data_IF_602852607155
#
_entry.id   IF_602852607155
#
_cell.length_a   1.000
_cell.length_b   1.000
_cell.length_c   1.000
_cell.angle_alpha   90.00
_cell.angle_beta   90.00
_cell.angle_gamma   90.00
#
_symmetry.space_group_name_H-M   'P 1'
#
loop_
_entity.id
_entity.type
_entity.pdbx_description
1 polymer ?
#
# COMPACT_ATOMS: atom_id res chain seq x y z
N UNK A 1 -22.98 1.16 33.46
CA UNK A 1 -21.43 0.50 32.93
C UNK A 1 -22.57 0.41 31.39
N UNK A 2 -22.27 1.69 30.59
CA UNK A 2 -22.61 1.98 29.31
C UNK A 2 -22.20 1.06 27.89
N UNK A 3 -21.82 0.10 27.78
CA UNK A 3 -21.76 -0.71 26.71
C UNK A 3 -21.05 0.33 25.78
N UNK A 4 -20.30 0.37 25.35
CA UNK A 4 -19.32 0.46 23.74
C UNK A 4 -20.38 0.23 22.82
N UNK A 5 -20.48 0.32 21.46
CA UNK A 5 -20.92 -0.33 20.69
C UNK A 5 -20.17 -1.10 19.64
N UNK A 6 -20.06 -2.11 19.83
CA UNK A 6 -18.94 -3.28 19.14
C UNK A 6 -18.53 -2.80 18.14
N UNK A 7 -19.49 -1.96 17.39
CA UNK A 7 -19.07 -1.15 15.87
C UNK A 7 -17.54 -0.24 16.01
N UNK A 8 -17.20 0.30 16.96
CA UNK A 8 -16.78 1.08 17.08
C UNK A 8 -14.87 0.90 17.59
N UNK A 9 -15.08 -0.28 18.09
CA UNK A 9 -13.52 -1.43 18.41
C UNK A 9 -13.15 -2.09 16.94
N UNK A 10 -13.71 -2.19 15.94
CA UNK A 10 -13.43 -2.79 14.63
C UNK A 10 -12.78 -1.43 13.50
N UNK A 11 -13.45 -0.68 13.66
CA UNK A 11 -13.22 0.54 13.42
C UNK A 11 -11.60 1.09 13.63
N UNK A 12 -11.58 1.15 14.89
CA UNK A 12 -9.94 1.82 15.78
C UNK A 12 -9.34 0.70 15.18
N UNK A 13 -9.50 -0.76 15.44
CA UNK A 13 -8.42 -1.06 14.80
C UNK A 13 -7.68 -1.96 13.73
N UNK A 14 -9.12 -1.31 12.74
CA UNK A 14 -8.52 -1.64 11.28
C UNK A 14 -7.63 -0.54 10.95
N UNK A 15 -7.85 1.11 11.54
CA UNK A 15 -7.39 2.02 11.06
C UNK A 15 -6.05 2.44 11.96
N UNK A 16 -5.76 1.77 13.02
CA UNK A 16 -4.59 1.10 13.67
C UNK A 16 -3.64 0.34 12.88
N UNK A 17 -4.52 -1.11 12.23
CA UNK A 17 -3.96 -1.86 11.49
C UNK A 17 -2.87 -1.18 10.23
N UNK A 18 -3.74 -0.23 9.28
CA UNK A 18 -3.45 0.15 8.42
C UNK A 18 -2.22 1.40 8.31
N UNK A 19 -2.78 1.93 9.44
CA UNK A 19 -1.60 2.87 9.76
C UNK A 19 -0.12 2.25 10.15
N UNK A 20 -0.21 0.99 11.07
CA UNK A 20 1.07 0.39 11.08
C UNK A 20 1.45 -0.16 9.61
N UNK A 21 0.92 -0.65 9.26
CA UNK A 21 1.19 -1.20 7.65
C UNK A 21 1.88 -0.04 6.48
N UNK A 22 1.27 1.34 6.73
CA UNK A 22 1.87 2.34 6.07
C UNK A 22 3.77 2.72 6.42
N UNK A 23 2.94 3.25 7.43
CA UNK A 23 4.44 3.13 8.28
C UNK A 23 5.39 2.61 8.09
N UNK A 24 5.41 0.85 7.99
CA UNK A 24 6.63 0.55 7.98
C UNK A 24 6.80 0.79 5.98
N UNK A 25 5.13 0.58 5.41
CA UNK A 25 5.84 0.79 3.45
C UNK A 25 7.26 1.80 3.42
N UNK A 26 6.84 2.84 4.85
CA UNK A 26 7.27 4.23 4.50
C UNK A 26 8.64 4.33 4.70
N UNK A 27 8.77 3.57 6.07
CA UNK A 27 10.39 3.38 6.21
C UNK A 27 11.41 2.47 5.59
N UNK A 28 10.59 1.55 4.82
CA UNK A 28 11.63 0.55 3.66
C UNK A 28 11.42 1.72 2.16
N UNK A 29 10.34 2.00 2.19
CA UNK A 29 10.36 2.54 0.80
C UNK A 29 11.10 3.72 0.44
N UNK A 30 11.16 4.54 1.80
CA UNK A 30 12.19 6.13 1.84
C UNK A 30 13.55 5.90 1.82
N UNK A 31 14.16 5.43 2.60
CA UNK A 31 15.44 5.27 2.83
C UNK A 31 15.84 4.46 0.98
N UNK A 32 15.46 2.94 0.68
CA UNK A 32 15.68 2.99 -0.85
C UNK A 32 15.51 3.87 -1.52
N UNK A 33 14.43 4.53 -1.47
CA UNK A 33 14.56 5.80 -2.63
C UNK A 33 15.76 7.05 -2.83
N UNK A 34 15.26 7.32 -1.54
CA UNK A 34 17.45 8.19 -1.16
C UNK A 34 18.23 7.87 -1.40
N UNK A 35 18.92 6.89 -1.25
CA UNK A 35 19.97 5.59 -1.44
C UNK A 35 20.03 5.58 -3.30
N UNK A 36 18.99 4.88 -3.62
CA UNK A 36 18.97 5.15 -5.40
C UNK A 36 19.10 6.64 -6.13
N UNK A 37 18.68 7.87 -5.49
CA UNK A 37 18.80 8.93 -6.34
C UNK A 37 19.85 9.57 -5.59
N UNK A 38 20.20 8.96 -4.72
CA UNK A 38 21.73 9.85 -4.33
C UNK A 38 22.65 8.71 -5.13
N UNK A 39 22.62 7.59 -5.53
CA UNK A 39 23.30 6.91 -6.69
C UNK A 39 23.01 7.37 -8.32
N UNK A 40 21.88 7.63 -8.56
CA UNK A 40 21.34 8.30 -9.79
C UNK A 40 22.24 9.62 -10.01
N UNK A 41 22.57 10.64 -8.71
CA UNK A 41 22.99 11.84 -9.24
C UNK A 41 24.63 11.64 -9.05
N UNK A 42 25.12 11.12 -8.18
CA UNK A 42 26.84 10.23 -8.87
C UNK A 42 27.05 10.11 -9.64
N UNK A 43 25.75 8.99 -10.50
CA UNK A 43 26.16 8.32 -12.19
C UNK A 43 26.01 9.29 -12.79
N UNK A 44 25.44 10.33 -12.60
CA UNK A 44 25.37 11.86 -13.68
C UNK A 44 26.40 12.58 -13.51
N UNK A 45 26.96 12.60 -12.80
CA UNK A 45 28.27 13.73 -12.44
C UNK A 45 29.72 13.10 -12.66
N UNK A 46 29.42 11.45 -12.98
CA UNK A 46 30.12 10.80 -13.59
C UNK A 46 30.31 10.41 -15.28
N UNK A 47 31.20 11.23 -15.90
CA UNK A 47 30.74 11.06 -16.99
C UNK A 47 31.31 9.67 -18.18
N UNK A 48 31.88 8.71 -17.40
CA UNK A 48 32.39 7.32 -17.65
C UNK A 48 31.10 6.51 -17.98
N UNK A 49 30.57 6.31 -18.96
CA UNK A 49 29.36 5.21 -19.76
C UNK A 49 28.54 4.69 -18.84
N UNK A 50 28.39 5.08 -17.89
CA UNK A 50 27.19 4.73 -17.10
C UNK A 50 25.65 5.03 -17.15
N UNK A 51 25.29 5.24 -18.35
CA UNK A 51 23.76 5.98 -18.92
C UNK A 51 22.89 4.97 -18.61
N UNK A 52 22.82 3.75 -19.01
CA UNK A 52 22.13 2.74 -18.55
C UNK A 52 21.82 2.86 -16.88
N UNK A 53 22.89 2.61 -15.84
CA UNK A 53 23.08 2.41 -14.48
C UNK A 53 22.23 3.67 -13.97
N UNK A 54 22.80 5.11 -14.78
CA UNK A 54 22.11 6.43 -14.11
C UNK A 54 20.69 6.19 -14.83
N UNK A 55 20.30 5.70 -15.48
CA UNK A 55 18.50 5.82 -15.63
C UNK A 55 17.58 4.68 -15.08
N UNK A 56 18.44 3.66 -14.58
CA UNK A 56 17.88 2.62 -14.01
C UNK A 56 17.77 3.20 -12.55
N UNK A 57 18.65 3.56 -12.33
CA UNK A 57 19.16 4.09 -10.58
C UNK A 57 17.71 5.55 -10.76
N UNK A 58 17.47 6.11 -11.68
CA UNK A 58 16.82 7.15 -11.61
C UNK A 58 15.33 6.37 -11.47
N UNK A 59 14.93 5.81 -12.44
CA UNK A 59 13.50 5.60 -12.75
C UNK A 59 13.10 4.14 -11.25
N UNK A 60 13.53 3.70 -10.92
CA UNK A 60 13.98 3.35 -9.49
C UNK A 60 13.68 3.86 -8.23
N UNK A 61 14.35 5.44 -8.16
CA UNK A 61 14.37 5.64 -7.32
C UNK A 61 12.82 6.81 -7.24
N UNK A 62 12.85 7.33 -8.77
CA UNK A 62 11.11 7.61 -8.92
C UNK A 62 9.97 7.25 -8.51
N UNK A 63 10.12 5.97 -9.13
CA UNK A 63 9.03 5.19 -8.47
C UNK A 63 9.14 4.77 -7.25
N UNK A 64 9.91 4.25 -6.26
CA UNK A 64 9.91 4.49 -4.64
C UNK A 64 9.53 5.99 -3.86
N UNK A 65 9.77 6.95 -4.92
CA UNK A 65 9.43 8.42 -4.40
C UNK A 65 7.68 8.64 -4.78
N UNK A 66 7.53 7.60 -6.14
CA UNK A 66 6.27 8.61 -5.99
C UNK A 66 5.34 7.61 -4.48
N UNK A 67 5.60 5.74 -4.36
CA UNK A 67 5.04 5.72 -3.55
C UNK A 67 5.16 6.02 -2.15
N UNK A 68 6.61 6.69 -1.90
CA UNK A 68 6.65 7.55 -0.28
C UNK A 68 5.65 8.66 -0.39
N UNK A 69 5.75 9.48 -1.58
CA UNK A 69 4.80 10.52 -1.99
C UNK A 69 3.08 10.34 -1.18
N UNK A 70 2.85 9.18 -2.27
CA UNK A 70 1.68 8.46 -1.88
C UNK A 70 1.14 8.05 -0.22
N UNK A 71 2.16 7.09 0.43
CA UNK A 71 2.40 7.47 1.79
C UNK A 71 2.12 8.46 3.12
N UNK A 72 2.99 9.54 2.41
CA UNK A 72 2.44 10.89 3.30
C UNK A 72 1.36 11.48 3.06
N UNK A 73 0.55 11.74 2.14
CA UNK A 73 -0.45 12.38 1.65
C UNK A 73 -1.79 10.94 2.47
N UNK A 74 -1.91 9.70 2.27
CA UNK A 74 -2.64 8.41 2.81
C UNK A 74 -2.83 8.86 4.59
N UNK A 75 -1.30 9.34 5.00
CA UNK A 75 -1.10 9.79 6.13
C UNK A 75 -1.56 11.01 6.60
N UNK A 76 -1.40 12.03 5.79
CA UNK A 76 -2.65 13.28 6.47
C UNK A 76 -3.88 13.54 6.31
N UNK A 77 -4.21 12.19 5.18
CA UNK A 77 -6.08 12.10 4.61
C UNK A 77 -6.66 11.59 6.35
N UNK A 78 -6.19 10.55 6.59
CA UNK A 78 -6.62 9.73 7.71
C UNK A 78 -6.56 10.53 8.73
N UNK A 79 -5.62 11.67 9.16
CA UNK A 79 -5.92 12.65 9.99
C UNK A 79 -7.27 13.37 10.27
N UNK A 80 -7.71 13.67 8.76
CA UNK A 80 -8.99 14.02 8.09
C UNK A 80 -10.45 13.61 8.07
N UNK A 81 -9.91 12.10 8.47
CA UNK A 81 -11.51 11.19 8.31
C UNK A 81 -11.11 10.46 7.09
N UNK A 82 -11.28 9.47 7.36
CA UNK A 82 -11.12 7.79 6.61
C UNK A 82 -12.24 7.68 5.12
N UNK A 83 -11.80 8.25 4.25
CA UNK A 83 -12.79 8.16 2.96
C UNK A 83 -12.33 6.62 2.30
N UNK A 84 -12.42 5.75 2.86
CA UNK A 84 -12.61 4.03 2.31
C UNK A 84 -12.27 4.31 0.63
N UNK A 85 -13.31 4.93 -0.28
CA UNK A 85 -12.84 4.33 -1.44
C UNK A 85 -11.85 5.29 -2.07
N UNK A 86 -11.36 6.75 -1.09
CA UNK A 86 -10.13 6.88 -1.79
C UNK A 86 -9.23 6.42 -1.16
N UNK A 87 -8.75 6.01 0.16
CA UNK A 87 -8.18 4.68 0.32
C UNK A 87 -7.58 3.55 -0.27
N UNK A 88 -8.64 3.09 -1.03
CA UNK A 88 -8.90 1.68 -1.83
C UNK A 88 -8.19 2.24 -3.92
N UNK A 89 -8.77 3.80 -3.79
CA UNK A 89 -7.89 3.82 -5.05
C UNK A 89 -6.20 3.80 -4.57
N UNK A 90 -5.85 4.77 -3.75
CA UNK A 90 -4.33 5.26 -3.36
C UNK A 90 -3.48 3.28 -3.10
N UNK A 91 -4.37 2.24 -2.29
CA UNK A 91 -3.65 1.11 -2.38
C UNK A 91 -3.75 0.78 -3.53
N UNK A 92 -4.81 0.62 -4.36
CA UNK A 92 -4.49 0.04 -5.79
C UNK A 92 -3.63 0.71 -6.69
N UNK A 93 -3.07 2.16 -6.65
CA UNK A 93 -2.07 2.90 -7.49
C UNK A 93 -0.53 2.36 -6.77
N UNK A 94 -0.77 2.20 -5.33
CA UNK A 94 0.49 1.54 -4.89
C UNK A 94 1.11 0.24 -5.30
N UNK A 95 0.32 -0.49 -5.19
CA UNK A 95 0.37 -2.21 -5.46
C UNK A 95 0.72 -2.16 -7.00
N UNK A 96 -0.08 -1.10 -7.72
CA UNK A 96 0.39 -1.62 -9.06
C UNK A 96 1.68 -0.62 -9.70
N UNK A 97 2.20 0.31 -8.98
CA UNK A 97 3.69 1.18 -8.68
C UNK A 97 4.52 -0.30 -8.24
N UNK A 98 4.46 -0.85 -7.61
CA UNK A 98 5.12 -1.55 -6.08
C UNK A 98 5.56 -3.12 -7.41
N UNK A 99 4.68 -3.14 -7.86
CA UNK A 99 4.44 -4.48 -8.59
C UNK A 99 5.43 -4.01 -10.11
N UNK A 100 5.03 -2.69 -10.77
CA UNK A 100 5.62 -2.66 -11.79
C UNK A 100 7.15 -1.86 -11.47
N UNK A 101 7.79 -1.82 -10.25
CA UNK A 101 9.34 -1.85 -10.23
C UNK A 101 9.66 -2.93 -9.47
N UNK A 102 8.92 -4.42 -9.40
CA UNK A 102 9.66 -5.50 -9.06
C UNK A 102 9.48 -6.01 -10.47
N UNK A 103 8.47 -5.84 -11.52
CA UNK A 103 8.85 -6.26 -12.99
C UNK A 103 10.06 -5.43 -13.00
N UNK A 104 10.53 -4.52 -13.29
CA UNK A 104 11.81 -3.41 -13.83
C UNK A 104 12.47 -3.91 -13.30
N UNK A 105 12.61 -4.33 -11.81
CA UNK A 105 13.70 -5.00 -11.05
C UNK A 105 14.37 -6.61 -11.66
N UNK A 106 13.28 -7.24 -11.77
CA UNK A 106 13.20 -8.18 -12.47
C UNK A 106 14.08 -8.27 -14.28
N UNK A 107 13.30 -7.41 -14.85
CA UNK A 107 13.61 -7.18 -16.52
C UNK A 107 15.47 -6.50 -16.14
N UNK A 108 15.59 -6.00 -15.11
CA UNK A 108 17.04 -5.38 -15.11
C UNK A 108 17.97 -6.49 -14.57
N UNK A 109 17.93 -7.22 -13.66
CA UNK A 109 18.80 -8.73 -13.35
C UNK A 109 18.50 -9.42 -14.62
N UNK A 110 17.51 -9.54 -15.53
CA UNK A 110 17.85 -10.41 -17.11
C UNK A 110 18.08 -10.03 -17.57
N UNK A 111 18.55 -8.88 -17.87
CA UNK A 111 19.20 -8.04 -19.31
C UNK A 111 20.54 -7.76 -19.36
N UNK A 112 21.21 -7.76 -18.02
CA UNK A 112 22.39 -7.22 -18.23
C UNK A 112 23.62 -8.34 -18.42
N UNK A 113 24.84 -7.98 -18.97
CA UNK A 113 25.70 -8.55 -19.76
C UNK A 113 26.10 -9.78 -18.82
N UNK A 114 26.47 -11.30 -19.10
CA UNK A 114 26.74 -12.40 -18.79
C UNK A 114 28.21 -12.07 -18.01
N UNK A 115 29.56 -10.88 -18.82
CA UNK A 115 30.73 -10.86 -18.06
C UNK A 115 30.65 -10.44 -16.73
N UNK A 116 30.22 -10.07 -16.20
CA UNK A 116 30.58 -9.44 -14.87
C UNK A 116 29.14 -10.01 -13.86
N UNK A 117 29.89 -12.06 -13.56
CA UNK A 117 29.08 -12.29 -12.81
C UNK A 117 29.11 -12.05 -11.36
N UNK A 118 29.86 -10.83 -10.80
CA UNK A 118 29.63 -10.10 -9.65
C UNK A 118 28.91 -9.27 -9.53
N UNK A 119 28.07 -8.82 -10.48
CA UNK A 119 27.48 -7.82 -10.36
C UNK A 119 25.90 -8.07 -10.53
N UNK A 120 25.77 -9.14 -10.84
CA UNK A 120 24.63 -10.05 -11.04
C UNK A 120 23.49 -10.57 -9.97
N UNK A 121 24.76 -11.12 -8.97
CA UNK A 121 23.94 -11.23 -7.58
C UNK A 121 23.39 -10.81 -6.46
N UNK A 122 23.66 -9.56 -6.34
CA UNK A 122 23.13 -8.56 -5.56
C UNK A 122 21.85 -7.81 -6.55
N UNK A 123 21.94 -8.00 -7.64
CA UNK A 123 20.67 -7.61 -8.02
C UNK A 123 19.68 -8.76 -8.48
N UNK A 124 19.76 -9.87 -8.86
CA UNK A 124 18.79 -10.90 -8.04
C UNK A 124 18.54 -10.90 -6.66
N UNK A 125 19.44 -10.89 -6.07
CA UNK A 125 18.96 -10.71 -4.74
C UNK A 125 17.71 -9.34 -4.15
N UNK A 126 17.79 -8.47 -4.65
CA UNK A 126 17.43 -7.17 -4.64
C UNK A 126 15.91 -7.42 -5.15
N UNK A 127 15.81 -7.98 -6.50
CA UNK A 127 14.37 -8.29 -6.91
C UNK A 127 13.14 -9.33 -6.06
N UNK A 128 14.37 -10.61 -5.75
CA UNK A 128 13.91 -11.44 -4.66
C UNK A 128 13.18 -10.55 -3.26
N UNK A 129 14.36 -9.35 -2.61
CA UNK A 129 13.54 -9.02 -1.85
C UNK A 129 12.58 -8.39 -1.86
N UNK A 130 12.37 -7.71 -2.91
CA UNK A 130 11.53 -6.34 -3.67
C UNK A 130 10.19 -7.47 -3.60
N UNK A 131 10.26 -9.05 -4.05
CA UNK A 131 9.53 -9.68 -4.18
C UNK A 131 8.77 -9.83 -2.62
N UNK A 132 9.24 -10.10 -1.91
CA UNK A 132 8.83 -10.36 -0.04
C UNK A 132 8.25 -9.13 0.19
N UNK A 133 8.69 -8.38 -0.49
CA UNK A 133 8.17 -6.91 0.18
C UNK A 133 6.55 -6.43 -0.49
N UNK A 134 6.82 -6.64 -1.66
CA UNK A 134 5.66 -6.81 -2.42
C UNK A 134 4.59 -7.73 -2.23
N UNK A 135 4.61 -8.73 -1.90
CA UNK A 135 3.80 -10.10 -0.67
C UNK A 135 3.43 -9.73 0.35
N UNK A 136 4.48 -9.18 1.01
CA UNK A 136 4.14 -9.01 2.66
C UNK A 136 3.82 -7.63 3.40
N UNK A 137 3.81 -6.46 2.23
CA UNK A 137 3.25 -5.26 2.97
C UNK A 137 2.20 -5.08 1.66
N UNK A 138 2.27 -4.93 -0.09
CA UNK A 138 1.69 -4.48 -0.72
C UNK A 138 0.03 -5.34 -0.65
N UNK A 139 0.73 -6.57 -1.27
CA UNK A 139 -1.04 -7.17 -1.05
C UNK A 139 -2.05 -7.70 -0.05
N UNK A 140 -1.39 -7.59 1.20
CA UNK A 140 -2.14 -7.95 2.14
C UNK A 140 -2.71 -6.90 2.66
N UNK A 141 -2.49 -5.14 2.08
CA UNK A 141 -3.15 -4.03 2.61
C UNK A 141 -4.50 -3.80 1.60
N UNK A 142 -4.32 -4.33 0.15
CA UNK A 142 -5.30 -4.11 -0.66
C UNK A 142 -6.14 -5.34 -0.52
N UNK A 143 -5.68 -6.59 0.09
CA UNK A 143 -6.83 -7.48 0.15
C UNK A 143 -7.75 -7.55 1.36
N UNK A 144 -6.73 -6.70 2.64
CA UNK A 144 -7.71 -6.54 3.85
C UNK A 144 -9.01 -5.59 3.73
N UNK A 145 -8.27 -4.31 2.80
CA UNK A 145 -9.59 -3.05 2.42
C UNK A 145 -10.93 -3.94 1.46
N UNK A 146 -10.15 -4.95 0.33
CA UNK A 146 -11.20 -5.18 -0.68
C UNK A 146 -12.58 -5.83 -0.20
N UNK A 147 -11.76 -6.69 1.46
CA UNK A 147 -12.54 -7.82 2.68
C UNK A 147 -13.41 -6.81 3.66
N UNK A 148 -12.88 -5.86 3.40
CA UNK A 148 -13.49 -4.92 4.37
C UNK A 148 -14.76 -4.01 3.60
N UNK A 149 -14.68 -3.82 2.45
CA UNK A 149 -15.90 -3.05 1.20
C UNK A 149 -16.80 -4.30 1.28
N UNK A 150 -16.42 -5.61 1.29
CA UNK A 150 -17.54 -6.72 1.16
C UNK A 150 -18.35 -7.19 2.30
N UNK A 151 -17.80 -6.42 3.45
CA UNK A 151 -18.51 -6.84 4.43
C UNK A 151 -19.99 -6.16 4.52
N UNK A 152 -21.37 -6.72 4.12
CA UNK A 152 -22.24 -5.51 4.62
C UNK A 152 -22.73 -5.45 6.06
N UNK A 153 -22.97 -4.40 6.51
CA UNK A 153 -23.50 -4.09 7.21
C UNK A 153 -24.63 -5.45 7.86
N UNK A 154 -23.47 -6.49 8.59
CA UNK A 154 -24.67 -7.04 9.11
C UNK A 154 -25.17 -7.15 10.71
N UNK A 155 -24.41 -5.77 11.06
CA UNK A 155 -24.75 -5.44 12.19
C UNK A 155 -26.12 -4.62 12.70
N UNK A 156 -26.66 -4.27 11.08
CA UNK A 156 -28.09 -3.28 11.16
C UNK A 156 -29.06 -4.15 11.02
N UNK A 157 -28.93 -5.85 11.09
CA UNK A 157 -30.11 -6.49 11.21
C UNK A 157 -30.16 -6.93 12.53
N UNK A 158 -29.36 -6.71 13.44
CA UNK A 158 -29.43 -7.38 14.28
C UNK A 158 -30.17 -6.50 16.02
N UNK A 159 -30.38 -5.35 15.41
CA UNK A 159 -31.37 -4.74 16.54
C UNK A 159 -32.78 -4.64 15.73
N UNK A 160 -33.07 -5.14 15.12
CA UNK A 160 -34.95 -5.50 15.35
C UNK A 160 -35.22 -6.11 16.66
N UNK A 161 -35.10 -5.80 17.79
CA UNK A 161 -36.38 -5.82 18.60
C UNK A 161 -37.59 -6.40 18.55
N UNK A 162 -37.20 -7.41 18.25
CA UNK A 162 -38.39 -8.54 18.23
C UNK A 162 -38.90 -9.01 19.05
N UNK A 163 -39.83 -7.71 19.57
CA UNK A 163 -40.41 -8.23 21.38
C UNK A 163 -41.28 -7.08 21.34
N UNK A 164 -42.13 -6.95 20.32
CA UNK A 164 -43.57 -6.08 19.97
C UNK A 164 -44.23 -6.24 19.30
N UNK A 165 -45.75 -7.50 19.00
CA UNK A 165 -46.18 -7.60 17.63
C UNK A 165 -47.25 -6.95 18.45
N UNK A 166 -48.01 -5.55 17.64
CA UNK A 166 -49.07 -4.69 17.13
C UNK A 166 -48.84 -3.38 16.53
N UNK A 167 -50.18 -3.17 15.82
CA UNK A 167 -49.85 -1.70 15.75
C UNK A 167 -49.45 -1.03 14.19
N UNK A 168 -49.47 -1.80 13.55
CA UNK A 168 -49.37 -1.28 12.15
C UNK A 168 -50.23 -0.83 11.53
N UNK A 169 -51.36 -2.03 11.84
CA UNK A 169 -52.70 -2.16 10.72
C UNK A 169 -53.84 -1.00 11.74
N UNK A 170 -53.59 0.05 12.78
CA UNK A 170 -54.56 0.86 12.93
C UNK A 170 -54.18 2.38 12.76
N UNK A 171 -53.43 2.79 11.76
CA UNK A 171 -53.08 3.97 11.76
C UNK A 171 -53.59 4.15 9.74
N UNK A 172 -54.36 3.47 9.29
CA UNK A 172 -54.37 3.30 7.75
C UNK A 172 -55.95 2.98 7.64
N UNK A 173 -56.97 3.17 8.88
CA UNK A 173 -58.20 3.05 8.58
C UNK A 173 -59.21 4.05 10.22
N UNK A 174 -58.90 5.38 9.85
CA UNK A 174 -60.07 6.39 10.00
C UNK A 174 -59.72 7.73 8.81
#
# INVERSE_FOLDING_TARGET
MRGLPDNADHSLLRDTVLRTFWLFQLCVAAPISAALGVSAFVRLVEVHGAVYDFVASLITSLMGGVIVFILIIQRRTFEHGLHIDLTLRFEEVKSILATSLWVWEMVDAGIQPTSVWNQRGPRLIAAGASAIVLFVLFYPTVIYILKERQRPAKTAYRYSPEGEPSDVTRLLNV
#
